data_IF_982228452624
#
_entry.id   IF_982228452624
#
_cell.length_a   1.000
_cell.length_b   1.000
_cell.length_c   1.000
_cell.angle_alpha   90.00
_cell.angle_beta   90.00
_cell.angle_gamma   90.00
#
_symmetry.space_group_name_H-M   'P 1'
#
loop_
_entity.id
_entity.type
_entity.pdbx_description
1 polymer ?
#
# COMPACT_ATOMS: atom_id res chain seq x y z
N UNK A 1 30.21 27.56 -10.96
CA UNK A 1 29.99 26.48 -9.94
C UNK A 1 30.18 24.94 -10.65
N UNK A 2 31.03 24.60 -10.49
CA UNK A 2 30.60 22.90 -10.83
C UNK A 2 29.94 22.24 -11.08
N UNK A 3 29.44 21.64 -12.32
CA UNK A 3 28.67 20.94 -12.43
C UNK A 3 28.40 19.70 -11.46
N UNK A 4 29.45 19.01 -10.54
CA UNK A 4 29.44 18.06 -9.83
C UNK A 4 28.85 19.06 -7.80
N UNK A 5 29.24 20.37 -8.00
CA UNK A 5 28.69 21.00 -6.84
C UNK A 5 27.18 21.83 -6.74
N UNK A 6 26.79 21.74 -7.74
CA UNK A 6 25.56 22.17 -8.01
C UNK A 6 24.38 20.95 -8.14
N UNK A 7 24.47 20.09 -8.86
CA UNK A 7 24.19 18.39 -8.45
C UNK A 7 24.16 18.20 -6.72
N UNK A 8 25.30 18.18 -6.07
CA UNK A 8 25.29 17.90 -4.33
C UNK A 8 24.60 19.27 -3.96
N UNK A 9 24.71 20.19 -3.92
CA UNK A 9 23.56 21.59 -3.62
C UNK A 9 22.11 21.25 -3.35
N UNK A 10 21.43 20.80 -4.68
CA UNK A 10 20.24 20.44 -5.55
C UNK A 10 19.52 18.63 -4.46
N UNK A 11 20.90 18.28 -4.25
CA UNK A 11 20.84 17.03 -3.74
C UNK A 11 20.39 17.11 -1.48
N UNK A 12 21.39 17.90 -1.51
CA UNK A 12 21.21 18.83 -0.10
C UNK A 12 19.48 19.71 0.09
N UNK A 13 19.26 20.40 -0.85
CA UNK A 13 18.12 21.03 -0.71
C UNK A 13 17.04 20.03 -0.48
N UNK A 14 17.07 19.13 -1.16
CA UNK A 14 15.88 17.86 -1.90
C UNK A 14 15.87 17.21 -0.09
N UNK A 15 17.05 16.48 -0.14
CA UNK A 15 16.67 16.12 1.14
C UNK A 15 16.58 16.57 2.55
N UNK A 16 16.57 18.02 2.68
CA UNK A 16 16.56 18.60 4.10
C UNK A 16 15.18 19.43 3.81
N UNK A 17 14.53 19.53 2.69
CA UNK A 17 12.95 20.17 2.29
C UNK A 17 11.87 18.65 2.72
N UNK A 18 12.85 17.28 2.35
CA UNK A 18 12.29 16.39 2.70
C UNK A 18 11.86 16.00 4.05
N UNK A 19 13.19 16.01 4.77
CA UNK A 19 13.31 15.85 5.91
C UNK A 19 12.33 16.63 6.67
N UNK A 20 12.38 17.98 6.65
CA UNK A 20 11.12 18.97 7.06
C UNK A 20 10.09 18.90 6.84
N UNK A 21 9.32 18.63 5.64
CA UNK A 21 8.43 18.25 5.48
C UNK A 21 8.06 16.68 6.37
N UNK A 22 8.49 15.51 6.42
CA UNK A 22 8.96 14.71 7.26
C UNK A 22 8.72 15.11 8.80
N UNK A 23 9.37 15.68 9.40
CA UNK A 23 9.17 16.28 10.50
C UNK A 23 7.87 16.94 10.80
N UNK A 24 7.65 17.48 10.08
CA UNK A 24 6.32 18.26 10.28
C UNK A 24 4.97 17.57 10.47
N UNK A 25 4.91 16.79 9.17
CA UNK A 25 3.78 15.29 9.08
C UNK A 25 3.97 14.62 10.04
N UNK A 26 5.13 14.03 10.38
CA UNK A 26 5.33 13.18 11.79
C UNK A 26 4.34 14.08 13.35
N UNK A 27 4.84 15.35 13.14
CA UNK A 27 4.31 15.92 14.40
C UNK A 27 2.82 16.23 14.66
N UNK A 28 2.47 16.71 13.42
CA UNK A 28 0.48 16.92 13.42
C UNK A 28 0.23 15.49 13.46
N UNK A 29 1.01 14.53 13.10
CA UNK A 29 0.30 13.06 12.72
C UNK A 29 0.05 12.43 15.06
N UNK A 30 1.40 12.52 15.26
CA UNK A 30 1.42 12.10 16.54
C UNK A 30 0.61 12.88 17.75
N UNK A 31 0.37 14.22 17.00
CA UNK A 31 -0.12 15.51 18.58
C UNK A 31 -1.52 14.90 18.70
N UNK A 32 -1.89 14.23 20.18
CA UNK A 32 -2.46 14.01 20.42
C UNK A 32 -3.23 12.49 19.91
N UNK A 33 -2.42 11.97 19.49
CA UNK A 33 -3.05 10.16 18.66
C UNK A 33 -3.57 9.33 19.39
N UNK A 34 -3.18 9.55 20.54
CA UNK A 34 -3.89 8.77 21.60
C UNK A 34 -5.83 8.72 22.04
N UNK A 35 -5.69 9.82 20.82
CA UNK A 35 -7.11 10.61 21.14
C UNK A 35 -8.04 10.64 19.83
N UNK A 36 -9.15 10.49 19.97
CA UNK A 36 -10.25 9.82 21.09
C UNK A 36 -9.77 8.67 21.20
N UNK A 37 -10.54 8.13 22.67
CA UNK A 37 -10.47 7.26 23.48
C UNK A 37 -11.25 5.83 22.94
N UNK A 38 -11.10 4.55 22.54
CA UNK A 38 -11.88 3.51 21.82
C UNK A 38 -10.86 3.59 20.34
N UNK A 39 -11.72 2.74 19.84
CA UNK A 39 -11.97 2.52 18.81
C UNK A 39 -12.73 3.30 17.78
N UNK A 40 -12.11 3.65 16.38
CA UNK A 40 -12.71 5.02 15.73
C UNK A 40 -12.88 3.24 14.35
N UNK A 41 -14.59 3.71 13.77
CA UNK A 41 -14.78 2.96 12.62
C UNK A 41 -14.21 1.63 13.10
N UNK A 42 -13.46 1.16 11.01
CA UNK A 42 -12.86 -0.67 11.19
C UNK A 42 -12.31 -0.74 12.21
N UNK A 43 -10.83 0.49 12.70
CA UNK A 43 -10.02 -0.06 14.15
C UNK A 43 -10.71 -0.91 15.02
N UNK A 44 -12.35 -1.21 15.20
CA UNK A 44 -12.62 -2.19 15.81
C UNK A 44 -12.16 -3.97 15.53
N UNK A 45 -12.14 -3.60 14.36
CA UNK A 45 -11.61 -4.92 13.42
C UNK A 45 -10.38 -4.67 13.21
N UNK A 46 -9.72 -4.33 12.92
CA UNK A 46 -8.21 -4.46 12.20
C UNK A 46 -6.95 -4.35 13.64
N UNK A 47 -7.41 -3.52 14.11
CA UNK A 47 -6.65 -3.16 15.86
C UNK A 47 -6.50 -4.68 16.69
N UNK A 48 -8.07 -5.24 16.51
CA UNK A 48 -8.00 -6.76 17.17
C UNK A 48 -7.15 -7.40 16.47
N UNK A 49 -7.43 -8.30 15.08
CA UNK A 49 -6.76 -8.56 14.06
C UNK A 49 -5.33 -8.35 14.18
N UNK A 50 -4.96 -7.21 13.91
CA UNK A 50 -3.63 -7.01 13.89
C UNK A 50 -3.14 -7.43 15.15
N UNK A 51 -3.18 -7.37 16.51
CA UNK A 51 -3.09 -7.84 17.68
C UNK A 51 -2.98 -9.25 17.78
N UNK A 52 -4.16 -10.21 17.03
CA UNK A 52 -4.24 -11.30 17.18
C UNK A 52 -2.94 -12.51 16.22
N UNK A 53 -2.97 -11.76 14.86
CA UNK A 53 -1.36 -11.81 14.17
C UNK A 53 -0.40 -11.78 15.05
N UNK A 54 -0.25 -10.75 15.99
CA UNK A 54 0.98 -10.57 16.70
C UNK A 54 1.37 -11.64 17.68
N UNK A 55 0.18 -11.97 17.76
CA UNK A 55 0.17 -12.98 19.07
C UNK A 55 0.39 -14.69 18.34
N UNK A 56 -0.17 -14.60 17.64
CA UNK A 56 -0.70 -16.06 16.55
C UNK A 56 -0.19 -16.60 15.56
N UNK A 57 -0.48 -15.64 15.17
CA UNK A 57 0.31 -15.86 13.18
C UNK A 57 -0.65 -15.38 12.33
N UNK A 58 -1.89 -15.28 13.00
CA UNK A 58 -3.38 -15.57 12.48
C UNK A 58 -4.47 -14.92 12.92
N UNK A 59 -5.19 -14.82 12.32
CA UNK A 59 -6.42 -13.87 13.03
C UNK A 59 -7.58 -14.85 14.29
N UNK A 60 -7.69 -14.68 15.62
CA UNK A 60 -8.22 -15.46 16.06
C UNK A 60 -9.42 -14.62 16.93
N UNK A 61 -10.45 -15.21 17.03
CA UNK A 61 -11.70 -14.20 18.01
C UNK A 61 -12.25 -15.35 19.19
N UNK A 62 -12.01 -15.24 20.12
CA UNK A 62 -11.79 -16.01 21.65
C UNK A 62 -11.25 -17.62 21.09
N UNK A 63 -10.53 -17.13 20.43
CA UNK A 63 -9.41 -18.56 20.48
C UNK A 63 -9.63 -19.46 19.65
N UNK A 64 -10.94 -19.16 18.18
CA UNK A 64 -11.32 -20.07 17.37
C UNK A 64 -11.21 -18.93 16.03
N UNK A 65 -10.59 -19.58 15.23
CA UNK A 65 -10.54 -19.12 13.91
C UNK A 65 -11.39 -18.11 13.57
N UNK A 66 -10.95 -16.69 12.99
CA UNK A 66 -11.80 -15.59 12.16
C UNK A 66 -11.99 -15.62 10.83
N UNK A 67 -12.81 -15.63 9.74
CA UNK A 67 -12.83 -15.13 8.61
C UNK A 67 -12.93 -13.49 8.70
N UNK A 68 -11.37 -13.40 7.65
CA UNK A 68 -11.22 -11.75 7.84
C UNK A 68 -11.94 -11.79 6.04
N UNK A 69 -11.94 -10.49 6.01
CA UNK A 69 -12.17 -10.12 4.19
C UNK A 69 -11.26 -9.01 3.69
N UNK A 70 -10.19 -9.11 4.38
CA UNK A 70 -8.91 -8.29 4.03
C UNK A 70 -7.49 -8.94 3.94
N UNK A 71 -6.98 -8.76 3.07
CA UNK A 71 -5.30 -9.36 3.03
C UNK A 71 -4.72 -9.12 4.46
N UNK A 72 -3.55 -9.19 5.07
CA UNK A 72 -2.73 -9.29 6.34
C UNK A 72 -1.94 -8.00 6.28
N UNK A 73 -1.35 -7.65 5.21
CA UNK A 73 -0.09 -6.85 4.88
C UNK A 73 -0.56 -5.68 6.07
N UNK A 74 -1.72 -4.86 5.50
CA UNK A 74 -1.71 -3.38 6.54
C UNK A 74 -2.16 -3.80 7.97
N UNK A 75 -2.78 -5.20 8.29
CA UNK A 75 -2.77 -5.57 9.62
C UNK A 75 -1.86 -5.83 10.46
N UNK A 76 -0.73 -6.28 9.80
CA UNK A 76 0.93 -6.26 10.08
C UNK A 76 1.73 -4.81 10.63
N UNK A 77 1.54 -3.71 9.39
CA UNK A 77 1.95 -2.57 9.51
C UNK A 77 1.17 -1.88 11.15
N UNK A 78 0.03 -2.36 11.20
CA UNK A 78 -0.43 -1.79 12.75
C UNK A 78 -0.24 -2.71 14.13
N UNK A 79 0.22 -3.73 13.51
CA UNK A 79 0.77 -5.14 14.60
C UNK A 79 2.33 -4.24 15.06
N UNK A 80 2.92 -3.69 13.69
CA UNK A 80 4.24 -3.21 14.52
C UNK A 80 4.14 -2.07 15.59
N UNK A 81 3.28 -1.39 15.39
CA UNK A 81 2.55 -0.20 16.62
C UNK A 81 2.28 -0.76 17.71
N UNK A 82 1.58 -2.01 17.59
CA UNK A 82 1.50 -2.33 19.19
C UNK A 82 2.25 -3.42 19.39
N UNK A 83 3.21 -3.90 18.83
CA UNK A 83 4.21 -4.34 19.36
C UNK A 83 5.16 -3.08 19.99
N UNK A 84 5.30 -2.43 20.06
CA UNK A 84 6.26 -1.53 19.73
C UNK A 84 5.70 -0.69 21.56
N UNK A 85 4.22 -0.35 21.57
CA UNK A 85 3.37 0.79 22.36
C UNK A 85 2.62 -0.18 22.69
N UNK A 86 2.15 -1.52 22.92
CA UNK A 86 1.02 -1.99 23.39
C UNK A 86 0.08 -1.77 22.91
N UNK A 87 -1.42 -2.85 22.89
CA UNK A 87 -2.37 -2.45 22.53
C UNK A 87 -3.03 -1.65 23.16
N UNK A 88 -3.00 -0.36 23.06
CA UNK A 88 -3.63 0.91 23.03
C UNK A 88 -3.72 1.33 22.19
N UNK A 89 -4.19 2.59 22.29
CA UNK A 89 -4.83 3.98 21.18
C UNK A 89 -3.87 4.46 19.78
N UNK A 90 -2.90 4.95 20.74
CA UNK A 90 -1.49 5.35 20.08
C UNK A 90 -0.68 4.35 19.53
N UNK A 91 -1.09 2.80 20.27
CA UNK A 91 0.11 1.64 19.28
C UNK A 91 -0.55 1.68 18.40
N UNK A 92 -1.88 1.33 17.79
CA UNK A 92 -2.58 0.90 17.08
C UNK A 92 -2.68 1.84 15.98
N UNK A 93 -2.42 2.96 16.14
CA UNK A 93 -2.52 4.31 15.22
C UNK A 93 -1.35 4.66 14.41
N UNK A 94 0.00 4.39 15.84
CA UNK A 94 1.24 4.86 15.02
C UNK A 94 1.66 4.57 13.57
N UNK A 95 1.43 3.59 13.55
CA UNK A 95 1.65 2.95 12.19
C UNK A 95 1.55 3.95 10.70
N UNK A 96 0.13 4.41 11.30
CA UNK A 96 -1.03 4.83 10.17
C UNK A 96 -0.21 6.29 10.33
N UNK A 97 0.26 6.51 11.56
CA UNK A 97 1.10 7.80 11.36
C UNK A 97 2.02 8.59 11.19
N UNK A 98 3.26 7.35 11.07
CA UNK A 98 4.20 6.83 10.38
C UNK A 98 4.18 7.14 9.09
N UNK A 99 3.42 5.99 8.62
CA UNK A 99 3.34 5.58 6.85
C UNK A 99 2.37 6.88 5.99
N UNK A 100 1.80 7.55 6.97
CA UNK A 100 0.89 8.93 6.73
C UNK A 100 2.10 10.24 6.18
N UNK A 101 3.25 9.92 7.32
CA UNK A 101 3.88 10.88 7.14
C UNK A 101 5.38 10.83 6.02
N UNK A 102 5.51 9.22 5.75
CA UNK A 102 6.22 8.88 4.99
C UNK A 102 5.99 8.95 3.34
N UNK A 103 4.50 8.92 3.44
CA UNK A 103 3.51 9.48 2.19
C UNK A 103 4.15 11.35 1.71
N UNK A 104 3.94 12.20 2.20
CA UNK A 104 4.41 12.60 1.89
C UNK A 104 5.60 13.51 1.50
N UNK A 105 6.65 12.75 2.01
CA UNK A 105 7.99 12.85 1.29
C UNK A 105 7.99 12.05 0.16
N UNK A 106 7.64 11.18 0.19
CA UNK A 106 7.43 9.99 -1.24
C UNK A 106 6.35 10.70 -2.36
N UNK A 107 5.47 11.65 -1.95
CA UNK A 107 4.81 12.62 -2.54
C UNK A 107 5.39 13.63 -3.42
N UNK A 108 6.38 14.29 -2.35
CA UNK A 108 6.99 15.51 -2.75
C UNK A 108 8.53 14.69 -4.22
N UNK A 109 8.74 13.76 -3.51
CA UNK A 109 9.94 13.05 -4.43
C UNK A 109 8.88 12.41 -5.80
N UNK A 110 7.83 12.12 -5.90
CA UNK A 110 7.11 11.96 -7.07
C UNK A 110 6.96 12.67 -7.72
N UNK A 111 6.17 13.95 -7.37
CA UNK A 111 6.15 15.57 -7.97
C UNK A 111 7.91 16.48 -8.77
N UNK A 112 8.66 15.57 -7.90
CA UNK A 112 10.29 16.20 -8.64
C UNK A 112 10.46 15.59 -10.17
N UNK A 113 9.75 14.01 -9.59
CA UNK A 113 10.06 13.36 -11.29
C UNK A 113 9.44 13.39 -11.77
N UNK A 114 7.86 14.13 -11.90
CA UNK A 114 7.07 14.54 -12.91
C UNK A 114 7.48 16.11 -13.49
N UNK A 115 7.24 17.00 -12.33
CA UNK A 115 7.55 18.33 -12.78
C UNK A 115 8.81 18.95 -13.01
N UNK A 116 9.65 17.98 -12.57
CA UNK A 116 11.34 18.69 -12.58
C UNK A 116 11.41 20.06 -11.86
N UNK A 117 10.66 20.03 -11.19
CA UNK A 117 10.41 21.80 -10.12
C UNK A 117 10.55 22.17 -8.87
N UNK A 118 10.99 22.67 -7.99
CA UNK A 118 11.37 22.31 -6.54
C UNK A 118 10.04 22.89 -6.05
N UNK A 119 9.33 24.50 -6.56
CA UNK A 119 8.42 24.81 -6.17
C UNK A 119 6.81 23.98 -6.39
N UNK A 120 6.87 23.25 -7.36
CA UNK A 120 5.80 22.73 -7.48
C UNK A 120 5.70 21.55 -6.38
N UNK A 121 7.09 20.89 -6.39
CA UNK A 121 7.03 19.49 -5.65
C UNK A 121 6.71 20.42 -4.14
N UNK A 122 6.86 20.90 -3.49
CA UNK A 122 7.32 21.58 -2.24
C UNK A 122 5.45 22.10 -2.19
N UNK A 123 4.53 22.21 -3.03
CA UNK A 123 3.45 22.92 -2.99
C UNK A 123 2.77 21.64 -3.49
N UNK A 124 2.95 20.50 -3.67
CA UNK A 124 2.29 19.16 -3.66
C UNK A 124 2.03 18.74 -2.47
N UNK A 125 3.64 18.72 -1.59
CA UNK A 125 3.49 17.77 -0.54
C UNK A 125 2.78 18.66 0.70
N UNK A 126 2.73 19.87 0.45
CA UNK A 126 1.94 21.13 1.31
C UNK A 126 0.66 20.59 1.13
N UNK A 127 -0.05 20.85 0.06
CA UNK A 127 -1.85 20.53 0.19
C UNK A 127 -1.79 19.16 0.54
N UNK A 128 -0.74 18.20 0.01
CA UNK A 128 -1.04 16.79 0.75
C UNK A 128 -0.98 16.87 2.22
N UNK A 129 0.02 17.38 2.81
CA UNK A 129 0.33 17.75 4.11
C UNK A 129 -1.00 18.25 4.84
N UNK A 130 -1.85 19.01 4.29
CA UNK A 130 -2.78 19.88 4.77
C UNK A 130 -4.44 19.63 4.54
N UNK A 131 -4.43 18.50 3.50
CA UNK A 131 -5.48 17.22 3.10
C UNK A 131 -6.18 16.20 4.30
N UNK A 132 -6.99 17.22 4.63
CA UNK A 132 -7.93 16.50 5.78
C UNK A 132 -8.18 15.03 5.61
N UNK A 133 -8.60 14.14 4.52
CA UNK A 133 -8.99 13.21 4.34
C UNK A 133 -8.04 12.22 4.45
N UNK A 134 -6.40 12.75 4.11
CA UNK A 134 -4.75 11.91 4.40
C UNK A 134 -4.83 12.66 5.44
N UNK A 135 -4.68 12.92 5.97
CA UNK A 135 -4.83 13.46 8.10
C UNK A 135 -5.40 12.77 8.68
N UNK A 136 -6.96 12.15 8.77
CA UNK A 136 -7.55 11.48 9.41
C UNK A 136 -7.49 10.28 8.63
N UNK A 137 -6.84 9.64 7.47
CA UNK A 137 -6.79 8.02 7.45
C UNK A 137 -5.17 7.97 8.04
N UNK A 138 -4.35 8.96 8.11
CA UNK A 138 -2.86 8.64 8.95
C UNK A 138 -2.61 8.78 10.38
N UNK A 139 -4.50 9.37 11.19
CA UNK A 139 -4.26 9.22 12.30
C UNK A 139 -5.76 7.98 12.88
N UNK A 140 -5.31 7.10 12.10
CA UNK A 140 -6.22 5.64 12.51
C UNK A 140 -6.23 5.10 11.80
N UNK A 141 -6.27 3.60 12.63
CA UNK A 141 -5.63 2.12 11.87
C UNK A 141 -6.65 1.50 10.87
N UNK A 142 -6.73 2.81 9.68
CA UNK A 142 -7.41 1.77 8.69
C UNK A 142 -6.38 1.28 7.43
N UNK A 143 -6.70 0.15 6.84
CA UNK A 143 -6.03 -0.05 6.07
C UNK A 143 -5.02 0.89 5.01
N UNK A 144 -6.56 1.91 4.39
CA UNK A 144 -6.28 2.67 3.14
C UNK A 144 -4.92 3.73 2.80
N UNK A 145 -4.68 3.73 4.26
CA UNK A 145 -3.33 4.77 4.23
C UNK A 145 -2.06 3.68 3.94
N UNK A 146 -2.05 2.73 3.92
CA UNK A 146 -1.14 1.73 3.50
C UNK A 146 -1.25 1.14 2.12
N UNK A 147 -2.59 1.04 1.90
CA UNK A 147 -2.61 0.61 0.25
C UNK A 147 -2.30 2.02 -0.25
N UNK A 148 -2.70 2.93 -0.22
CA UNK A 148 -2.22 4.56 -1.10
C UNK A 148 -0.39 4.42 -0.70
N UNK A 149 -0.31 4.39 0.27
CA UNK A 149 1.36 4.27 -0.01
C UNK A 149 2.28 3.47 -0.21
N UNK A 150 1.91 1.57 -0.61
CA UNK A 150 2.20 1.48 -1.65
C UNK A 150 2.17 1.45 -2.97
N UNK A 151 0.77 1.81 -3.55
CA UNK A 151 0.45 2.41 -5.19
C UNK A 151 1.35 3.25 -5.17
N UNK A 152 1.38 4.50 -3.87
CA UNK A 152 2.51 5.54 -4.10
C UNK A 152 4.09 5.05 -4.73
N UNK A 153 4.40 4.39 -3.63
CA UNK A 153 5.59 3.77 -3.93
C UNK A 153 5.89 2.94 -5.24
N UNK A 154 4.91 1.99 -5.49
CA UNK A 154 5.37 1.41 -7.12
C UNK A 154 4.98 2.71 -8.08
N UNK A 155 3.87 3.46 -7.80
CA UNK A 155 4.52 4.44 -9.10
C UNK A 155 5.99 5.29 -9.18
N UNK A 156 5.94 5.78 -8.07
CA UNK A 156 7.68 6.21 -7.75
C UNK A 156 8.57 5.16 -8.43
N UNK A 157 8.65 3.90 -8.00
CA UNK A 157 9.77 3.27 -8.90
C UNK A 157 9.56 3.15 -10.39
N UNK A 158 8.04 2.71 -10.75
CA UNK A 158 7.78 3.30 -12.21
C UNK A 158 8.85 4.47 -12.70
N UNK A 159 8.40 5.53 -12.43
CA UNK A 159 9.59 6.68 -12.86
C UNK A 159 10.73 6.83 -12.14
N UNK A 160 11.53 5.68 -11.29
CA UNK A 160 12.80 5.52 -11.62
C UNK A 160 13.07 4.28 -12.33
N UNK A 161 12.02 3.73 -13.42
CA UNK A 161 12.37 2.78 -14.26
C UNK A 161 12.89 1.09 -13.41
N UNK A 162 12.78 1.12 -11.90
CA UNK A 162 12.87 0.47 -11.20
C UNK A 162 11.62 -0.82 -11.07
N UNK A 163 10.90 -1.51 -12.28
CA UNK A 163 9.61 -1.60 -12.50
C UNK A 163 9.78 -3.27 -12.16
N UNK A 164 10.72 -4.27 -11.26
CA UNK A 164 11.03 -5.06 -10.29
C UNK A 164 10.00 -4.73 -8.84
N UNK A 165 10.90 -3.92 -8.61
CA UNK A 165 10.13 -3.17 -7.32
C UNK A 165 8.99 -2.33 -7.36
N UNK A 166 8.71 -2.02 -8.72
CA UNK A 166 7.00 -1.32 -8.42
C UNK A 166 5.90 -2.58 -8.73
N UNK A 167 6.47 -3.58 -9.34
CA UNK A 167 5.95 -5.06 -9.09
C UNK A 167 5.45 -5.61 -7.35
N UNK A 168 6.64 -5.35 -6.85
CA UNK A 168 6.59 -5.94 -5.65
C UNK A 168 6.38 -5.41 -4.50
N UNK A 169 6.16 -4.10 -5.01
CA UNK A 169 5.68 -3.18 -4.00
C UNK A 169 4.04 -2.70 -4.34
N UNK A 170 3.48 -2.90 -5.46
CA UNK A 170 2.09 -3.59 -6.14
C UNK A 170 1.63 -4.37 -5.12
N UNK A 171 2.38 -5.51 -4.95
CA UNK A 171 1.72 -6.78 -4.78
C UNK A 171 1.15 -6.75 -3.00
N UNK A 172 2.50 -6.02 -2.28
CA UNK A 172 2.32 -5.88 -0.98
C UNK A 172 0.61 -4.84 -0.80
N UNK A 173 0.54 -3.96 -1.74
CA UNK A 173 -0.72 -2.62 -2.13
C UNK A 173 -1.77 -3.86 -2.09
N UNK A 174 -1.87 -4.68 -2.73
CA UNK A 174 -2.74 -6.68 -3.30
C UNK A 174 -2.94 -6.82 -2.02
N UNK A 175 -1.59 -7.07 -1.31
CA UNK A 175 -2.14 -7.99 0.04
C UNK A 175 -2.28 -6.79 1.15
N UNK A 176 -2.75 -5.28 1.21
CA UNK A 176 -3.27 -4.69 2.18
C UNK A 176 -4.87 -5.20 1.84
N UNK A 177 -5.10 -4.41 0.59
CA UNK A 177 -6.30 -4.25 -0.03
C UNK A 177 -7.22 -4.53 -1.23
N UNK A 178 -8.07 -5.65 -1.57
CA UNK A 178 -8.42 -5.91 -2.75
C UNK A 178 -8.34 -5.10 -3.57
N UNK A 179 -9.24 -3.77 -3.31
CA UNK A 179 -8.99 -2.47 -4.37
C UNK A 179 -7.68 -2.39 -5.43
N UNK A 180 -6.62 -2.86 -4.44
CA UNK A 180 -5.10 -2.84 -5.01
C UNK A 180 -5.46 -3.67 -6.83
N UNK A 181 -6.17 -4.25 -6.77
CA UNK A 181 -6.17 -5.19 -8.59
C UNK A 181 -6.63 -4.26 -9.49
N UNK A 182 -7.31 -3.27 -9.22
CA UNK A 182 -7.59 -1.96 -10.59
C UNK A 182 -6.49 -1.59 -10.65
N UNK A 183 -5.61 -1.25 -9.25
CA UNK A 183 -4.75 -0.57 -9.76
C UNK A 183 -3.51 -1.24 -10.38
N UNK A 184 -2.85 -3.00 -10.10
CA UNK A 184 -2.61 -3.29 -10.94
C UNK A 184 -2.55 -3.40 -12.27
N UNK A 185 -4.03 -3.28 -12.99
CA UNK A 185 -4.76 -3.66 -14.09
C UNK A 185 -4.46 -2.51 -14.79
N UNK A 186 -4.49 -1.06 -14.26
CA UNK A 186 -3.74 -0.08 -14.40
C UNK A 186 -2.62 0.40 -15.00
N UNK A 187 -1.52 -0.38 -13.91
CA UNK A 187 -0.12 0.04 -14.14
C UNK A 187 0.54 -0.86 -14.91
N UNK A 188 -0.34 -2.14 -14.85
CA UNK A 188 0.40 -2.93 -16.55
C UNK A 188 -0.11 -2.46 -17.57
N UNK A 189 -1.71 -1.48 -17.91
CA UNK A 189 -1.75 -1.36 -19.04
C UNK A 189 -1.14 0.17 -19.51
N UNK A 190 -0.75 0.70 -18.39
CA UNK A 190 0.10 2.14 -18.89
C UNK A 190 1.26 1.82 -18.92
N UNK A 191 2.10 0.58 -18.35
CA UNK A 191 3.15 0.32 -19.38
C UNK A 191 3.66 -0.23 -20.62
N UNK A 192 2.27 -1.30 -20.81
CA UNK A 192 2.38 -1.37 -22.50
C UNK A 192 1.77 -0.34 -23.16
N UNK A 193 1.01 0.69 -22.58
CA UNK A 193 0.81 2.32 -23.24
C UNK A 193 2.72 2.74 -23.39
N UNK A 194 3.19 2.78 -22.34
CA UNK A 194 4.36 3.76 -22.21
C UNK A 194 5.20 3.12 -23.26
N UNK A 195 5.22 1.56 -23.52
CA UNK A 195 6.52 0.46 -24.49
C UNK A 195 5.59 1.07 -25.90
N UNK A 196 4.37 1.20 -26.19
CA UNK A 196 4.12 1.32 -27.26
C UNK A 196 4.37 2.49 -27.84
N UNK A 197 4.20 3.23 -26.83
CA UNK A 197 4.28 4.76 -27.51
C UNK A 197 6.32 5.14 -28.09
N UNK A 198 6.91 4.17 -27.06
CA UNK A 198 8.41 4.03 -27.20
C UNK A 198 8.82 4.02 -28.51
N UNK A 199 8.22 2.68 -28.93
CA UNK A 199 8.10 2.18 -30.31
C UNK A 199 7.82 2.96 -31.28
N UNK A 200 6.58 3.35 -31.17
CA UNK A 200 5.98 4.19 -32.19
C UNK A 200 7.18 5.77 -32.76
N UNK A 201 7.78 5.97 -31.36
CA UNK A 201 8.36 7.20 -31.51
C UNK A 201 10.30 6.49 -31.95
N UNK A 202 10.39 5.59 -32.02
CA UNK A 202 11.48 4.77 -32.65
C UNK A 202 11.23 4.50 -34.40
N UNK A 203 9.77 4.93 -34.75
CA UNK A 203 9.19 5.27 -36.36
C UNK A 203 8.91 3.50 -36.62
N UNK A 204 8.83 2.62 -35.42
CA UNK A 204 8.45 1.30 -35.80
C UNK A 204 6.95 1.09 -36.73
N UNK A 205 7.16 0.41 -37.73
CA UNK A 205 5.98 0.26 -38.61
C UNK A 205 5.28 -0.70 -37.88
N UNK A 206 4.96 -1.01 -36.80
CA UNK A 206 4.16 -2.28 -36.28
C UNK A 206 4.82 -2.08 -35.31
N UNK A 207 4.25 -0.91 -34.30
CA UNK A 207 4.85 -0.83 -33.08
C UNK A 207 3.74 -1.34 -31.83
N UNK A 208 2.67 -2.10 -32.27
CA UNK A 208 1.80 -2.69 -31.45
C UNK A 208 2.14 -4.13 -31.88
N UNK A 209 2.45 -4.79 -33.11
CA UNK A 209 3.16 -5.77 -32.73
C UNK A 209 4.26 -6.05 -32.14
N UNK A 210 5.46 -5.47 -32.21
CA UNK A 210 6.40 -5.30 -31.85
C UNK A 210 6.44 -5.12 -30.03
N UNK A 211 5.91 -4.39 -29.52
CA UNK A 211 5.19 -3.97 -27.87
C UNK A 211 4.77 -5.47 -27.35
N UNK A 212 4.09 -6.51 -28.16
CA UNK A 212 3.10 -7.46 -27.80
C UNK A 212 4.67 -8.76 -27.84
N UNK A 213 5.29 -8.68 -28.95
CA UNK A 213 6.29 -9.23 -29.29
C UNK A 213 7.36 -9.59 -27.75
N UNK A 214 7.86 -7.84 -27.49
CA UNK A 214 9.09 -7.69 -27.29
C UNK A 214 9.10 -7.48 -25.92
N UNK A 215 8.20 -6.76 -25.28
CA UNK A 215 7.64 -6.58 -24.09
C UNK A 215 6.86 -6.91 -23.02
N UNK A 216 5.56 -7.35 -23.74
CA UNK A 216 4.14 -7.88 -22.99
C UNK A 216 4.80 -9.34 -21.76
N UNK A 217 5.60 -10.17 -22.44
CA UNK A 217 5.90 -11.35 -21.36
C UNK A 217 6.60 -10.20 -19.69
N UNK A 218 7.79 -9.58 -20.11
CA UNK A 218 8.73 -9.30 -19.00
C UNK A 218 7.72 -8.33 -18.15
N UNK A 219 6.53 -7.72 -19.07
CA UNK A 219 5.39 -6.76 -18.40
C UNK A 219 4.51 -7.39 -17.57
N UNK A 220 4.11 -8.24 -18.14
CA UNK A 220 3.37 -9.77 -17.53
C UNK A 220 4.16 -9.80 -16.11
N UNK A 221 5.31 -10.27 -16.27
CA UNK A 221 6.07 -10.86 -15.10
C UNK A 221 6.55 -9.74 -13.69
N UNK A 222 6.27 -8.55 -14.43
CA UNK A 222 6.66 -7.31 -13.37
C UNK A 222 5.52 -6.72 -12.74
N UNK A 223 4.41 -6.85 -13.41
CA UNK A 223 3.06 -6.22 -12.86
C UNK A 223 2.07 -7.56 -12.61
N UNK A 224 1.97 -8.66 -12.82
CA UNK A 224 1.13 -9.77 -12.36
C UNK A 224 1.53 -10.69 -11.74
N UNK A 225 2.21 -11.57 -12.31
CA UNK A 225 3.41 -12.54 -11.60
C UNK A 225 3.78 -12.08 -9.97
N UNK A 226 5.02 -10.95 -10.43
CA UNK A 226 5.33 -10.78 -9.13
C UNK A 226 4.38 -10.29 -7.88
N UNK A 227 3.10 -9.23 -8.75
CA UNK A 227 2.28 -8.67 -7.18
C UNK A 227 1.95 -10.20 -6.92
N UNK A 228 1.45 -11.33 -7.46
CA UNK A 228 0.44 -12.26 -7.09
C UNK A 228 1.52 -13.00 -6.39
N UNK A 229 3.02 -13.35 -6.78
CA UNK A 229 3.58 -14.35 -5.94
C UNK A 229 4.44 -13.25 -4.41
N UNK A 230 4.27 -12.26 -4.54
CA UNK A 230 4.32 -11.48 -3.25
C UNK A 230 3.37 -11.70 -2.70
N UNK A 231 1.56 -11.25 -3.35
CA UNK A 231 0.61 -11.68 -2.57
C UNK A 231 0.03 -12.62 -1.70
N UNK A 232 0.49 -13.77 -2.27
CA UNK A 232 0.42 -15.34 -1.47
C UNK A 232 1.32 -15.24 -0.43
N UNK A 233 2.86 -15.30 -0.81
CA UNK A 233 3.71 -15.01 0.26
C UNK A 233 3.58 -14.21 1.89
N UNK A 234 2.53 -13.68 1.87
CA UNK A 234 1.82 -12.60 2.67
C UNK A 234 0.98 -13.59 3.23
N UNK A 235 0.28 -14.46 2.52
CA UNK A 235 -0.43 -15.49 3.92
C UNK A 235 0.21 -16.82 4.27
N UNK A 236 1.22 -16.86 4.10
CA UNK A 236 2.66 -17.11 5.00
C UNK A 236 2.17 -17.50 6.29
N UNK A 237 1.84 -16.86 7.32
CA UNK A 237 1.29 -17.10 8.49
C UNK A 237 0.13 -17.92 8.44
N UNK A 238 -1.01 -18.08 7.50
CA UNK A 238 -2.21 -18.68 7.59
C UNK A 238 -1.75 -20.37 6.90
N UNK A 239 -0.63 -20.20 6.23
CA UNK A 239 -0.19 -21.40 5.74
C UNK A 239 0.58 -22.43 6.62
N UNK A 240 1.31 -21.65 7.50
CA UNK A 240 1.92 -22.49 8.81
C UNK A 240 1.18 -22.54 9.66
N UNK A 241 0.50 -22.06 10.58
CA UNK A 241 -0.58 -22.08 11.51
C UNK A 241 -1.64 -23.23 11.43
N UNK A 242 -1.68 -24.34 12.17
CA UNK A 242 -3.07 -24.98 12.15
C UNK A 242 -4.55 -24.47 12.27
N UNK A 243 -4.15 -23.52 13.08
CA UNK A 243 -5.81 -22.75 13.83
C UNK A 243 -6.14 -21.60 12.83
N UNK A 244 -5.41 -21.06 11.20
CA UNK A 244 -5.73 -20.18 10.28
C UNK A 244 -7.78 -21.12 9.63
N UNK A 245 -8.32 -19.77 9.62
CA UNK A 245 -9.76 -20.34 9.27
C UNK A 245 -9.79 -20.98 8.06
N UNK A 246 -10.62 -22.07 8.20
CA UNK A 246 -10.81 -22.89 6.72
C UNK A 246 -9.47 -23.78 6.25
N UNK A 247 -8.74 -23.68 7.19
CA UNK A 247 -6.99 -23.87 6.65
C UNK A 247 -7.15 -25.29 5.79
N UNK A 248 -7.71 -26.37 6.48
CA UNK A 248 -7.98 -27.55 6.28
C UNK A 248 -9.31 -28.12 5.45
N UNK A 249 -9.17 -26.97 4.88
CA UNK A 249 -10.93 -27.35 3.51
C UNK A 249 -10.22 -28.40 2.69
N UNK A 250 -9.33 -28.37 2.48
CA UNK A 250 -8.62 -29.60 1.36
C UNK A 250 -7.38 -30.38 2.15
N UNK A 251 -6.90 -30.70 1.41
CA UNK A 251 -5.26 -31.74 1.44
C UNK A 251 -4.10 -30.56 1.03
N UNK A 252 -4.57 -29.96 -0.18
CA UNK A 252 -3.90 -29.23 -0.82
C UNK A 252 -4.19 -27.48 -0.44
N UNK A 253 -2.90 -27.16 0.17
CA UNK A 253 -3.30 -25.71 0.96
C UNK A 253 -3.40 -24.49 -0.17
N UNK A 254 -3.12 -24.66 -1.58
CA UNK A 254 -3.48 -23.89 -2.35
C UNK A 254 -5.17 -23.84 -2.67
N UNK A 255 -5.44 -24.81 -3.12
CA UNK A 255 -7.03 -25.26 -2.90
C UNK A 255 -7.53 -24.75 -1.72
N UNK A 256 -7.13 -24.80 -0.45
CA UNK A 256 -7.92 -24.19 0.40
C UNK A 256 -7.75 -22.46 0.48
N UNK A 257 -6.55 -22.15 0.38
CA UNK A 257 -6.73 -20.94 -0.19
C UNK A 257 -7.43 -20.04 -1.13
N UNK A 258 -7.58 -20.93 -2.33
CA UNK A 258 -8.75 -20.84 -2.91
C UNK A 258 -9.91 -20.51 -2.54
N UNK A 259 -10.45 -21.54 -1.77
CA UNK A 259 -11.79 -20.81 -1.53
C UNK A 259 -11.91 -20.25 0.02
N UNK A 260 -10.69 -19.71 0.46
CA UNK A 260 -10.72 -18.48 1.33
C UNK A 260 -11.40 -17.47 0.45
N UNK A 261 -10.47 -17.42 -0.47
CA UNK A 261 -10.75 -15.79 -1.37
C UNK A 261 -12.19 -16.24 -1.96
N UNK A 262 -12.69 -17.16 -2.40
CA UNK A 262 -14.07 -17.43 -2.73
C UNK A 262 -14.74 -17.28 -2.21
N UNK A 263 -14.66 -17.15 -0.79
CA UNK A 263 -15.46 -16.70 0.50
C UNK A 263 -15.29 -15.16 0.57
N UNK A 264 -14.07 -14.90 0.63
CA UNK A 264 -13.78 -13.20 0.80
C UNK A 264 -14.65 -12.55 -0.48
N UNK A 265 -14.69 -13.10 -1.79
CA UNK A 265 -15.46 -12.65 -2.54
C UNK A 265 -16.95 -12.72 -2.78
N UNK A 266 -17.53 -13.53 -2.14
CA UNK A 266 -19.16 -14.10 -2.19
C UNK A 266 -19.47 -12.76 -0.84
N UNK A 267 -18.72 -12.50 -0.28
CA UNK A 267 -18.77 -11.85 1.11
C UNK A 267 -18.92 -10.02 0.46
N UNK A 268 -17.68 -10.14 -0.42
CA UNK A 268 -17.84 -8.22 -0.80
C UNK A 268 -18.90 -8.12 -1.66
N UNK A 269 -19.29 -9.22 -2.68
CA UNK A 269 -20.50 -9.23 -3.63
C UNK A 269 -21.75 -9.08 -2.90
N UNK A 270 -21.82 -10.06 -2.07
CA UNK A 270 -23.38 -10.35 -1.01
C UNK A 270 -23.89 -8.93 -0.06
N UNK A 271 -22.69 -8.54 -0.14
CA UNK A 271 -22.55 -7.27 1.33
C UNK A 271 -23.96 -6.09 0.77
N UNK A 272 -25.12 -6.42 1.52
CA UNK A 272 -26.60 -5.16 1.29
C UNK A 272 -26.77 -4.72 2.35
N UNK A 273 -25.37 -4.14 3.62
CA UNK A 273 -25.93 -3.65 4.55
C UNK A 273 -25.48 -1.81 4.31
N UNK A 274 -26.15 -1.04 4.27
CA UNK A 274 -25.95 0.19 4.17
C UNK A 274 -25.71 1.13 5.59
N UNK A 275 -24.65 1.64 5.34
CA UNK A 275 -24.36 2.69 6.38
C UNK A 275 -25.68 3.91 7.01
N UNK A 276 -25.62 3.57 8.19
CA UNK A 276 -27.26 4.87 8.29
C UNK A 276 -27.00 6.16 8.71
N UNK A 277 -25.59 6.55 8.27
CA UNK A 277 -25.40 7.89 7.73
C UNK A 277 -24.42 7.96 6.54
N UNK A 278 -24.37 8.97 5.82
CA UNK A 278 -23.79 9.55 4.72
C UNK A 278 -23.33 10.81 5.13
N UNK A 279 -22.10 11.06 4.66
CA UNK A 279 -20.97 12.59 4.45
C UNK A 279 -21.95 13.12 3.66
N UNK A 280 -22.45 14.55 4.39
CA UNK A 280 -22.74 15.17 3.32
C UNK A 280 -21.96 16.42 2.69
#
# INVERSE_FOLDING_TARGET
MNSTMQALFVRYKNALTAAGFFALALAFRLWHLGTPKGFIFDEVYYAKNAHSLLLHGVELDNGKAEFIVHPPVGKWLIAMGIKIFGFNEFGWRFSSALVGSISIVLIYFVAQRLFNNYYLSCLTALLTLLDGLHLVHSRTALLDIFLMFFLLLSFYFILLSKHWLAGFTLGFALATKWTGIYYLAAFFAFMIYVDYRQEKAMENLTPIKSTLQNKFFIRSTQFILIPVVTYVTTWMGWFLTPNGWDRNHSKNPLLSLWYYHTQMWQFHTNLTDKHSYQSN
#
